data_IF_344837622354
#
_entry.id   IF_344837622354
#
_cell.length_a   1.000
_cell.length_b   1.000
_cell.length_c   1.000
_cell.angle_alpha   90.00
_cell.angle_beta   90.00
_cell.angle_gamma   90.00
#
_symmetry.space_group_name_H-M   'P 1'
#
loop_
_entity.id
_entity.type
_entity.pdbx_description
1 polymer ?
#
# COMPACT_ATOMS: atom_id res chain seq x y z
N UNK A 1 11.80 -44.75 -37.80
CA UNK A 1 11.84 -42.94 -37.57
C UNK A 1 10.39 -42.49 -36.76
N UNK A 2 10.97 -41.23 -36.31
CA UNK A 2 9.82 -40.86 -35.33
C UNK A 2 9.59 -41.59 -34.23
N UNK A 3 10.11 -41.86 -33.25
CA UNK A 3 9.83 -41.72 -31.67
C UNK A 3 10.54 -41.46 -30.08
N UNK A 4 11.72 -40.80 -31.29
CA UNK A 4 12.73 -40.74 -29.71
C UNK A 4 13.15 -38.52 -29.71
N UNK A 5 12.23 -37.91 -30.52
CA UNK A 5 12.06 -36.12 -30.32
C UNK A 5 11.86 -35.48 -28.83
N UNK A 6 11.00 -36.31 -28.45
CA UNK A 6 9.82 -35.56 -27.57
C UNK A 6 10.29 -35.51 -26.30
N UNK A 7 12.00 -35.77 -25.64
CA UNK A 7 12.38 -36.04 -24.61
C UNK A 7 13.32 -34.68 -23.95
N UNK A 8 13.05 -33.80 -24.81
CA UNK A 8 13.93 -32.55 -24.66
C UNK A 8 13.45 -31.31 -24.12
N UNK A 9 12.08 -31.06 -23.95
CA UNK A 9 11.48 -30.04 -24.08
C UNK A 9 10.70 -29.29 -22.83
N UNK A 10 10.96 -30.31 -21.94
CA UNK A 10 9.98 -29.97 -20.62
C UNK A 10 11.10 -30.13 -19.02
N UNK A 11 12.05 -30.12 -19.22
CA UNK A 11 12.72 -29.89 -17.69
C UNK A 11 13.89 -28.75 -17.54
N UNK A 12 13.21 -27.30 -17.76
CA UNK A 12 13.71 -26.65 -16.39
C UNK A 12 12.87 -26.09 -15.99
N UNK A 13 13.22 -27.07 -14.94
CA UNK A 13 12.42 -27.50 -13.76
C UNK A 13 13.14 -26.22 -12.98
N UNK A 14 12.42 -25.02 -12.89
CA UNK A 14 12.59 -24.00 -12.10
C UNK A 14 12.18 -24.66 -10.63
N UNK A 15 13.08 -24.71 -9.86
CA UNK A 15 13.11 -24.88 -8.52
C UNK A 15 12.69 -23.87 -7.85
N UNK A 16 10.77 -23.56 -7.70
CA UNK A 16 10.07 -22.86 -7.00
C UNK A 16 10.74 -22.85 -5.80
N UNK A 17 11.55 -23.46 -5.30
CA UNK A 17 11.56 -23.83 -3.24
C UNK A 17 12.00 -22.78 -2.85
N UNK A 18 12.73 -21.46 -3.14
CA UNK A 18 14.03 -21.43 -2.30
C UNK A 18 13.62 -19.87 -2.69
N UNK A 19 12.41 -18.89 -3.60
CA UNK A 19 12.36 -17.47 -3.46
C UNK A 19 11.22 -16.93 -2.43
N UNK A 20 11.86 -16.43 -1.09
CA UNK A 20 11.33 -16.15 -0.31
C UNK A 20 10.99 -14.84 -0.23
N UNK A 21 9.55 -14.33 -0.98
CA UNK A 21 9.12 -13.10 -1.38
C UNK A 21 9.31 -12.34 -0.05
N UNK A 22 9.20 -12.95 1.17
CA UNK A 22 8.77 -11.89 2.37
C UNK A 22 9.53 -10.95 2.79
N UNK A 23 9.17 -9.86 3.08
CA UNK A 23 10.61 -9.01 3.76
C UNK A 23 10.46 -10.14 5.18
N UNK A 24 11.63 -10.00 5.85
CA UNK A 24 11.93 -10.48 6.84
C UNK A 24 12.19 -9.80 8.10
N UNK A 25 12.57 -8.27 7.55
CA UNK A 25 12.73 -7.06 8.45
C UNK A 25 11.64 -5.69 8.20
N UNK A 26 11.69 -4.83 9.21
CA UNK A 26 11.15 -3.80 8.86
C UNK A 26 12.02 -2.27 8.13
N UNK A 27 12.96 -2.75 8.35
CA UNK A 27 14.44 -1.83 7.80
C UNK A 27 14.43 -2.40 6.30
N UNK A 28 14.10 -3.72 5.80
CA UNK A 28 14.25 -3.93 4.85
C UNK A 28 12.70 -3.40 3.87
N UNK A 29 11.78 -2.85 4.55
CA UNK A 29 10.57 -2.61 3.92
C UNK A 29 10.64 -1.21 3.83
N UNK A 30 11.48 -0.70 4.64
CA UNK A 30 11.54 0.98 4.57
C UNK A 30 12.78 1.01 3.38
N UNK A 31 13.60 0.48 3.45
CA UNK A 31 14.54 0.57 2.47
C UNK A 31 13.75 0.36 0.98
N UNK A 32 13.25 -0.31 0.84
CA UNK A 32 12.44 -0.99 -0.53
C UNK A 32 11.89 0.34 -0.77
N UNK A 33 11.00 0.66 -0.01
CA UNK A 33 9.96 1.63 -0.22
C UNK A 33 10.70 3.22 -0.19
N UNK A 34 12.21 3.48 0.08
CA UNK A 34 12.58 4.45 0.08
C UNK A 34 13.32 4.65 -1.86
N UNK A 35 14.08 3.31 -2.02
CA UNK A 35 14.83 2.71 -3.27
C UNK A 35 13.86 2.88 -4.12
N UNK A 36 12.61 2.09 -4.35
CA UNK A 36 11.37 2.12 -5.29
C UNK A 36 10.89 3.42 -5.26
N UNK A 37 10.48 4.73 -4.47
CA UNK A 37 10.09 5.59 -4.55
C UNK A 37 8.14 4.97 -4.17
N UNK A 38 8.14 4.34 -2.97
CA UNK A 38 6.68 3.79 -2.49
C UNK A 38 6.55 5.14 -1.50
N UNK A 39 7.43 5.42 -0.75
CA UNK A 39 7.33 6.27 0.68
C UNK A 39 8.42 7.11 1.34
N UNK A 40 8.43 8.59 1.15
CA UNK A 40 9.49 9.30 1.63
C UNK A 40 9.43 9.98 2.94
N UNK A 41 10.55 10.62 3.63
CA UNK A 41 10.40 11.02 4.73
C UNK A 41 10.48 12.22 4.24
N UNK A 42 9.62 12.82 4.97
CA UNK A 42 8.75 14.43 4.46
C UNK A 42 9.61 15.35 4.51
N UNK A 43 10.11 16.53 3.86
CA UNK A 43 11.22 17.42 4.24
C UNK A 43 12.17 17.01 4.89
N UNK A 44 12.76 15.54 3.58
CA UNK A 44 14.04 15.08 4.10
C UNK A 44 15.65 15.83 3.91
N UNK A 45 15.59 16.85 2.95
CA UNK A 45 16.54 17.92 2.41
C UNK A 45 16.68 18.83 3.87
N UNK A 46 15.51 19.35 4.98
CA UNK A 46 15.84 19.73 6.23
C UNK A 46 15.94 19.40 7.02
N UNK A 47 15.97 18.01 7.02
CA UNK A 47 16.68 17.60 8.15
C UNK A 47 15.45 16.98 8.52
N UNK A 48 13.95 16.39 8.16
CA UNK A 48 13.07 15.55 8.05
C UNK A 48 11.72 15.92 9.29
N UNK A 49 10.49 16.34 8.86
CA UNK A 49 9.77 16.51 9.76
C UNK A 49 9.38 14.82 10.26
N UNK A 50 9.59 14.32 11.45
CA UNK A 50 9.39 13.28 12.06
C UNK A 50 8.11 12.87 12.59
N UNK A 51 7.45 11.99 11.65
CA UNK A 51 6.16 11.46 11.80
C UNK A 51 5.14 11.81 10.47
N UNK A 52 5.82 12.41 9.37
CA UNK A 52 5.27 12.96 8.24
C UNK A 52 6.08 12.21 6.87
N UNK A 53 5.26 11.83 6.11
CA UNK A 53 5.89 10.66 5.33
C UNK A 53 4.69 11.22 4.04
N UNK A 54 5.72 11.44 2.82
CA UNK A 54 5.17 11.68 1.46
C UNK A 54 5.12 10.44 0.52
N UNK A 55 3.96 9.94 -0.10
CA UNK A 55 3.89 9.12 -1.31
C UNK A 55 4.64 9.32 -2.35
N UNK A 56 5.88 8.55 -3.42
CA UNK A 56 5.94 8.82 -4.48
C UNK A 56 5.13 7.98 -5.51
N UNK A 57 5.88 8.03 -6.71
CA UNK A 57 4.97 7.91 -7.79
C UNK A 57 4.51 6.29 -7.70
N UNK A 58 4.90 5.21 -7.04
CA UNK A 58 4.24 4.17 -7.02
C UNK A 58 3.32 3.92 -6.05
N UNK A 59 3.73 4.65 -4.52
CA UNK A 59 3.45 4.69 -3.81
C UNK A 59 2.18 5.42 -4.03
N UNK A 60 1.51 6.28 -4.46
CA UNK A 60 0.60 7.15 -4.96
C UNK A 60 -0.48 6.26 -5.73
N UNK A 61 0.13 5.75 -7.05
CA UNK A 61 -0.96 4.42 -7.44
C UNK A 61 -1.35 2.90 -7.11
N UNK A 62 -0.43 2.62 -5.99
CA UNK A 62 -0.58 1.58 -4.77
C UNK A 62 -1.97 2.16 -4.05
N UNK A 63 -1.53 3.45 -3.68
CA UNK A 63 -2.36 3.71 -2.43
C UNK A 63 -4.15 4.19 -3.64
N UNK A 64 -4.16 4.87 -4.17
CA UNK A 64 -5.37 4.57 -4.99
C UNK A 64 -6.24 3.85 -5.62
N UNK A 65 -5.10 2.56 -5.58
CA UNK A 65 -5.73 1.27 -6.62
C UNK A 65 -6.42 0.08 -5.27
N UNK A 66 -5.62 0.61 -3.67
CA UNK A 66 -6.49 0.28 -2.76
C UNK A 66 -7.57 1.10 -2.24
N UNK A 67 -7.64 2.45 -2.55
CA UNK A 67 -8.80 3.48 -2.32
C UNK A 67 -9.85 3.07 -2.76
N UNK A 68 -9.74 2.34 -4.01
CA UNK A 68 -10.93 2.63 -4.73
C UNK A 68 -11.37 0.86 -4.95
N UNK A 69 -10.31 -0.01 -4.63
CA UNK A 69 -10.77 -1.60 -4.44
C UNK A 69 -11.41 -1.54 -3.59
N UNK A 70 -11.53 -0.96 -2.05
CA UNK A 70 -12.57 -0.80 -0.69
C UNK A 70 -13.56 0.06 -0.81
N UNK A 71 -13.62 1.24 -1.51
CA UNK A 71 -14.68 2.29 -2.02
C UNK A 71 -15.67 1.53 -2.45
N UNK A 72 -15.30 0.75 -3.57
CA UNK A 72 -16.22 -0.42 -4.48
C UNK A 72 -16.77 -1.68 -3.65
N UNK A 73 -15.83 -1.98 -2.84
CA UNK A 73 -16.65 -3.41 -2.39
C UNK A 73 -17.31 -2.89 -0.98
N UNK A 74 -16.92 -1.86 -0.56
CA UNK A 74 -18.50 -1.17 0.47
C UNK A 74 -18.86 -0.20 0.08
N UNK A 75 -18.77 0.54 -0.85
CA UNK A 75 -20.35 1.94 -1.18
C UNK A 75 -20.94 1.24 -2.14
N UNK A 76 -20.57 0.34 -2.98
CA UNK A 76 -20.67 -0.30 -4.70
C UNK A 76 -21.58 -1.52 -4.24
N UNK A 77 -20.67 -2.53 -4.07
CA UNK A 77 -21.17 -3.92 -3.23
C UNK A 77 -22.40 -3.98 -2.43
N UNK A 78 -22.57 -2.92 -1.61
CA UNK A 78 -23.20 -3.35 -0.22
C UNK A 78 -24.43 -2.47 -0.77
N UNK A 79 -25.48 -2.67 -0.23
CA UNK A 79 -26.99 -1.83 -0.24
C UNK A 79 -26.72 -1.34 0.98
N UNK A 80 -26.33 -1.40 2.22
CA UNK A 80 -26.46 -0.18 3.71
C UNK A 80 -25.38 0.29 4.26
N UNK A 81 -24.82 1.20 3.42
CA UNK A 81 -23.81 1.91 3.06
C UNK A 81 -23.62 3.31 1.66
N UNK A 82 -23.24 4.36 2.81
CA UNK A 82 -23.68 5.60 1.88
C UNK A 82 -22.72 5.83 1.85
N UNK A 83 -21.87 6.61 0.84
CA UNK A 83 -20.70 7.50 0.62
C UNK A 83 -20.65 8.77 1.24
N UNK A 84 -19.60 9.35 2.12
CA UNK A 84 -19.37 10.48 2.17
C UNK A 84 -18.01 11.31 2.25
N UNK A 85 -18.10 12.39 1.42
CA UNK A 85 -17.08 13.46 1.91
C UNK A 85 -16.79 14.85 2.75
N UNK A 86 -16.15 14.86 4.06
CA UNK A 86 -16.49 15.52 4.96
C UNK A 86 -14.83 16.37 5.11
N UNK A 87 -15.14 17.81 5.22
CA UNK A 87 -14.53 19.13 5.31
C UNK A 87 -12.69 18.44 6.17
N UNK A 88 -11.95 18.83 6.21
CA UNK A 88 -10.53 18.34 7.24
C UNK A 88 -10.75 19.46 8.25
N UNK A 89 -11.17 21.20 8.52
CA UNK A 89 -10.99 22.03 9.32
C UNK A 89 -12.54 21.46 10.22
N UNK A 90 -12.80 20.91 11.37
CA UNK A 90 -14.06 21.27 12.31
C UNK A 90 -14.15 22.38 13.34
N UNK A 91 -15.29 22.46 13.55
CA UNK A 91 -15.81 23.81 14.41
C UNK A 91 -15.61 23.06 15.63
N UNK A 92 -14.89 23.82 16.83
CA UNK A 92 -14.49 23.36 18.37
C UNK A 92 -15.59 22.78 18.81
N UNK A 93 -17.01 23.05 19.02
CA UNK A 93 -17.99 22.43 19.58
C UNK A 93 -18.80 21.33 19.49
N UNK A 94 -17.56 20.39 17.54
CA UNK A 94 -17.75 19.18 17.22
C UNK A 94 -17.05 18.24 18.13
N UNK A 95 -15.51 19.09 18.36
CA UNK A 95 -14.66 18.43 18.65
C UNK A 95 -14.84 18.54 20.67
N UNK A 96 -15.95 19.38 20.87
CA UNK A 96 -16.23 19.41 22.51
C UNK A 96 -17.30 18.22 23.06
N UNK A 97 -18.02 18.27 21.60
CA UNK A 97 -19.40 17.38 22.27
C UNK A 97 -18.89 15.76 21.67
N UNK A 98 -17.73 15.89 21.08
CA UNK A 98 -17.59 14.16 20.92
C UNK A 98 -16.59 13.63 21.58
N UNK A 99 -15.92 14.72 23.08
CA UNK A 99 -15.29 14.08 23.96
C UNK A 99 -13.80 14.12 23.39
N UNK A 100 -13.54 14.69 22.38
CA UNK A 100 -12.01 14.91 22.22
C UNK A 100 -11.29 15.75 22.97
N UNK A 101 -11.92 16.81 23.20
CA UNK A 101 -11.17 18.24 24.16
C UNK A 101 -11.13 17.62 25.77
N UNK A 102 -11.95 16.99 26.30
CA UNK A 102 -12.26 16.55 27.60
C UNK A 102 -10.93 15.33 28.26
N UNK A 103 -10.25 15.51 27.91
CA UNK A 103 -8.71 14.51 28.24
C UNK A 103 -8.03 15.08 28.98
#
# INVERSE_FOLDING_TARGET
MAHTTYAVYCRVLIRRSDFDVTANSMDELVALCKRRGFIFQSSEIYGGLQGLYDYGPLGVELKNNLKQAWWRAMVYDRDDVEGLDAAVLTHPQVLKYSGHEDT
#
